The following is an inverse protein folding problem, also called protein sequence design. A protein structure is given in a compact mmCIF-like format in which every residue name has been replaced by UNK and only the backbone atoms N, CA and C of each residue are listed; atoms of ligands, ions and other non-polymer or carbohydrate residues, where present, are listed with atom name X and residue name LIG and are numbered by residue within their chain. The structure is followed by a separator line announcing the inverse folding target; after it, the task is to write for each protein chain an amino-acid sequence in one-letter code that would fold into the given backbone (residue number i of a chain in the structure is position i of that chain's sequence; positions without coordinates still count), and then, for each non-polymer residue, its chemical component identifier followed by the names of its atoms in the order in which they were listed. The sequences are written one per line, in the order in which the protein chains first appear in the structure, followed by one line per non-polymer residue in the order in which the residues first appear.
data_IF_137685976147
#
_entry.id   IF_137685976147
#
_cell.length_a   1.000
_cell.length_b   1.000
_cell.length_c   1.000
_cell.angle_alpha   90.00
_cell.angle_beta   90.00
_cell.angle_gamma   90.00
#
_symmetry.space_group_name_H-M   'P 1'
#
loop_
_entity.id
_entity.type
_entity.pdbx_description
1 polymer ?
#
# COMPACT_ATOMS: atom_id res chain seq x y z
N UNK A 1 -15.71 2.89 -5.76
CA UNK A 1 -16.59 1.61 -4.77
C UNK A 1 -15.62 0.87 -4.07
N UNK A 2 -16.49 1.10 -2.45
CA UNK A 2 -15.85 0.71 -1.31
C UNK A 2 -15.19 -0.70 -0.95
N UNK A 3 -14.42 -0.80 -1.69
CA UNK A 3 -14.15 -2.95 -1.68
C UNK A 3 -13.94 -2.93 -0.01
N UNK A 4 -13.23 -1.77 0.74
CA UNK A 4 -12.85 -2.04 2.16
C UNK A 4 -14.01 -1.95 3.06
N UNK A 5 -14.77 -1.78 2.77
CA UNK A 5 -16.52 -1.59 3.75
C UNK A 5 -17.23 -3.10 4.14
N UNK A 6 -16.85 -4.09 3.30
CA UNK A 6 -17.10 -5.07 3.13
C UNK A 6 -16.40 -6.70 3.36
N UNK A 7 -14.77 -6.14 4.40
CA UNK A 7 -13.99 -6.90 4.51
C UNK A 7 -13.57 -7.12 6.12
N UNK A 8 -13.79 -8.03 6.63
CA UNK A 8 -13.08 -8.11 8.05
C UNK A 8 -11.48 -7.72 7.93
N UNK A 9 -11.51 -6.32 8.32
CA UNK A 9 -10.18 -5.76 8.68
C UNK A 9 -8.95 -6.52 9.41
N UNK A 10 -9.39 -7.09 10.60
CA UNK A 10 -8.44 -8.16 11.24
C UNK A 10 -7.92 -9.33 10.40
N UNK A 11 -8.81 -10.00 10.01
CA UNK A 11 -8.81 -11.04 8.83
C UNK A 11 -7.70 -10.57 7.43
N UNK A 12 -8.03 -9.39 6.99
CA UNK A 12 -7.52 -9.19 5.87
C UNK A 12 -5.75 -8.25 6.68
N UNK A 13 -5.67 -7.97 7.83
CA UNK A 13 -4.06 -7.20 8.02
C UNK A 13 -3.54 -8.78 8.61
N UNK A 14 -4.28 -9.43 9.12
CA UNK A 14 -2.95 -10.74 9.69
C UNK A 14 -3.41 -12.07 9.66
N UNK A 15 -4.51 -12.29 8.81
CA UNK A 15 -5.03 -13.24 8.44
C UNK A 15 -4.30 -14.51 7.73
N UNK A 16 -3.93 -15.68 8.20
CA UNK A 16 -2.30 -16.45 7.47
C UNK A 16 -2.94 -17.22 7.43
N UNK A 17 -4.00 -18.06 6.71
CA UNK A 17 -4.76 -18.82 6.15
C UNK A 17 -6.05 -17.95 5.09
N UNK A 18 -5.53 -17.52 3.97
CA UNK A 18 -6.38 -17.02 3.08
C UNK A 18 -6.11 -17.86 2.10
N UNK A 19 -7.61 -18.12 1.71
CA UNK A 19 -8.12 -18.99 0.48
C UNK A 19 -8.04 -17.92 -0.69
N UNK A 20 -6.67 -18.35 -1.51
CA UNK A 20 -7.11 -17.69 -2.94
C UNK A 20 -7.84 -17.24 -3.17
N UNK A 21 -9.00 -17.50 -4.21
CA UNK A 21 -9.87 -16.48 -3.95
C UNK A 21 -10.98 -15.87 -3.46
N UNK A 22 -10.97 -16.12 -2.37
CA UNK A 22 -11.67 -15.05 -1.10
C UNK A 22 -11.40 -14.29 -1.74
N UNK A 23 -12.21 -12.80 -0.93
CA UNK A 23 -12.22 -11.31 -1.33
C UNK A 23 -11.51 -10.96 -0.25
N UNK A 24 -10.57 -11.50 0.38
CA UNK A 24 -9.27 -10.77 1.11
C UNK A 24 -8.09 -11.16 -0.03
N UNK A 25 -7.74 -12.47 -0.35
CA UNK A 25 -6.75 -12.46 -1.24
C UNK A 25 -6.85 -11.33 -2.50
N UNK A 26 -8.19 -10.95 -2.80
CA UNK A 26 -8.58 -10.39 -3.98
C UNK A 26 -7.75 -8.88 -3.00
N UNK A 27 -8.18 -8.09 -2.62
CA UNK A 27 -8.12 -7.19 -1.50
C UNK A 27 -6.85 -6.92 -1.53
N UNK A 28 -6.23 -7.76 -0.94
CA UNK A 28 -4.42 -8.10 -0.57
C UNK A 28 -3.59 -7.36 -1.82
N UNK A 29 -4.02 -8.41 -3.03
CA UNK A 29 -3.33 -8.20 -4.32
C UNK A 29 -3.90 -7.10 -4.78
N UNK A 30 -4.93 -6.55 -4.61
CA UNK A 30 -5.62 -5.02 -5.05
C UNK A 30 -4.93 -3.88 -4.45
N UNK A 31 -4.22 -4.16 -3.04
CA UNK A 31 -3.58 -3.18 -2.08
C UNK A 31 -1.95 -3.13 -2.62
N UNK A 32 -1.32 -3.96 -2.75
CA UNK A 32 0.02 -4.06 -3.06
C UNK A 32 -0.18 -3.62 -4.90
N UNK A 33 -1.05 -4.13 -5.47
CA UNK A 33 -1.09 -3.40 -6.77
C UNK A 33 -1.49 -1.72 -6.47
N UNK A 34 -2.20 -1.39 -6.12
CA UNK A 34 -2.28 0.39 -5.73
C UNK A 34 -0.81 0.76 -5.59
N UNK A 35 -0.35 0.29 -4.18
CA UNK A 35 1.26 0.82 -3.80
C UNK A 35 2.00 0.55 -5.24
N UNK A 36 2.05 -0.37 -5.84
CA UNK A 36 3.10 -0.32 -7.43
C UNK A 36 2.92 0.21 -8.45
N UNK A 37 1.75 0.46 -8.33
CA UNK A 37 0.83 2.02 -9.18
C UNK A 37 1.46 3.36 -8.62
N UNK A 38 1.36 3.84 -7.62
CA UNK A 38 1.60 5.20 -6.87
C UNK A 38 3.63 5.26 -7.18
N UNK A 39 4.30 4.23 -7.13
CA UNK A 39 5.65 4.26 -7.42
C UNK A 39 5.38 4.50 -9.07
N UNK A 40 4.87 3.93 -9.82
CA UNK A 40 5.53 3.88 -11.24
C UNK A 40 4.35 5.56 -11.54
N UNK A 41 3.58 6.12 -10.62
CA UNK A 41 3.46 7.42 -10.99
C UNK A 41 4.28 8.59 -10.68
N UNK A 42 5.10 8.43 -9.41
CA UNK A 42 6.39 8.98 -8.92
C UNK A 42 7.30 9.41 -10.10
N UNK A 43 7.43 7.80 -10.88
CA UNK A 43 8.62 7.80 -11.61
C UNK A 43 8.18 8.42 -13.03
N UNK A 44 6.84 8.28 -13.40
CA UNK A 44 6.16 9.29 -14.54
C UNK A 44 6.30 10.90 -14.37
N UNK A 45 6.03 10.91 -12.94
CA UNK A 45 5.74 12.66 -13.17
C UNK A 45 7.37 13.04 -12.33
N UNK A 46 8.21 12.34 -12.37
CA UNK A 46 9.50 12.55 -11.61
C UNK A 46 10.16 11.95 -12.78
N UNK A 47 11.03 12.11 -14.38
CA UNK A 47 11.62 11.49 -14.99
C UNK A 47 12.72 11.18 -14.93
N UNK A 48 14.04 10.48 -15.08
CA UNK A 48 15.36 10.28 -15.07
C UNK A 48 15.93 11.76 -15.86
N UNK A 49 15.67 12.41 -16.59
CA UNK A 49 16.07 13.26 -17.33
C UNK A 49 15.11 15.01 -15.63
N UNK A 50 14.30 14.98 -15.35
CA UNK A 50 14.37 15.88 -14.31
C UNK A 50 15.24 16.85 -13.74
N UNK A 51 14.87 17.89 -13.28
CA UNK A 51 16.02 18.25 -12.51
C UNK A 51 16.00 17.28 -11.03
N UNK A 52 16.78 17.86 -10.18
CA UNK A 52 16.96 17.00 -8.93
C UNK A 52 15.80 17.35 -8.19
N UNK A 53 15.24 16.48 -7.41
CA UNK A 53 14.37 16.45 -6.28
C UNK A 53 14.35 16.78 -5.92
N UNK A 54 13.33 17.97 -4.93
CA UNK A 54 13.68 18.48 -3.48
C UNK A 54 13.90 17.42 -2.77
N UNK A 55 14.36 17.25 -1.19
CA UNK A 55 14.44 16.40 -0.28
C UNK A 55 13.41 15.53 0.11
N UNK A 56 12.32 16.17 0.02
CA UNK A 56 10.99 15.68 0.85
C UNK A 56 10.60 14.62 -0.61
N UNK A 57 10.59 15.16 -2.18
CA UNK A 57 10.20 14.59 -3.00
C UNK A 57 11.69 13.47 -3.09
N UNK A 58 12.45 13.08 -3.01
CA UNK A 58 13.46 12.04 -3.25
C UNK A 58 13.22 10.93 -1.71
N UNK A 59 13.25 11.73 -0.88
CA UNK A 59 12.79 10.91 0.30
C UNK A 59 11.15 9.99 -0.15
N UNK A 60 9.91 10.64 -0.41
CA UNK A 60 8.92 10.15 -1.35
C UNK A 60 8.85 8.94 -2.75
N UNK A 61 9.93 9.56 -3.09
CA UNK A 61 10.43 8.24 -4.36
C UNK A 61 11.26 6.75 -3.65
N UNK A 62 12.10 6.98 -2.60
CA UNK A 62 12.69 6.22 -1.94
C UNK A 62 11.67 5.15 -1.11
N UNK A 63 10.73 5.61 -0.18
CA UNK A 63 9.49 5.06 0.16
C UNK A 63 8.80 4.32 -0.40
N UNK A 64 8.31 5.15 -1.63
CA UNK A 64 7.77 4.02 -2.44
C UNK A 64 8.35 3.12 -3.34
N UNK A 65 9.63 3.55 -3.84
CA UNK A 65 10.76 1.96 -4.27
C UNK A 65 10.73 1.23 -2.88
N UNK A 66 10.43 1.41 -1.77
CA UNK A 66 11.20 0.65 -0.77
C UNK A 66 9.78 -0.34 -0.36
N UNK A 67 8.39 0.43 -0.59
CA UNK A 67 7.53 -0.75 -0.71
C UNK A 67 7.39 -1.79 -1.68
N UNK A 68 7.96 -1.44 -2.83
CA UNK A 68 8.39 -2.07 -4.05
C UNK A 68 8.78 -3.39 -3.73
N UNK A 69 10.26 -3.05 -3.11
CA UNK A 69 11.04 -3.90 -3.39
C UNK A 69 10.83 -4.83 -1.94
N UNK A 70 10.31 -4.54 -1.27
CA UNK A 70 9.65 -5.13 0.38
C UNK A 70 8.27 -6.29 -0.31
N UNK A 71 7.66 -5.79 -1.47
CA UNK A 71 6.52 -6.48 -1.79
C UNK A 71 7.22 -7.75 -2.48
N UNK A 72 8.33 -7.37 -3.64
CA UNK A 72 9.05 -8.36 -4.13
C UNK A 72 9.61 -9.62 -3.23
N UNK A 73 10.07 -8.93 -2.23
CA UNK A 73 10.37 -10.10 -1.04
C UNK A 73 9.76 -10.92 -0.67
N UNK A 74 8.82 -10.31 -0.39
CA UNK A 74 7.75 -11.08 0.32
C UNK A 74 7.03 -12.12 -1.07
N UNK A 75 6.53 -11.59 -2.00
CA UNK A 75 6.38 -12.35 -3.38
C UNK A 75 7.45 -13.80 -3.59
N UNK A 76 9.03 -13.46 -3.59
CA UNK A 76 9.72 -14.13 -3.58
C UNK A 76 9.94 -15.33 -3.07
N UNK A 77 9.61 -15.17 -1.71
CA UNK A 77 9.54 -16.76 -0.60
C UNK A 77 10.91 -16.65 -0.48
N UNK A 78 11.23 -15.77 0.87
CA UNK A 78 13.04 -16.13 1.41
C UNK A 78 12.82 -17.61 1.47
N UNK A 79 14.15 -18.34 1.67
CA UNK A 79 14.67 -19.72 2.12
C UNK A 79 14.81 -19.42 3.83
N UNK A 80 14.16 -20.41 4.68
CA UNK A 80 14.58 -19.90 6.17
C UNK A 80 16.17 -19.99 6.29
N UNK A 81 16.85 -19.82 7.36
CA UNK A 81 16.27 -18.68 7.98
C UNK A 81 16.35 -17.49 8.38
N UNK A 82 16.21 -16.79 7.19
CA UNK A 82 16.19 -15.42 7.30
C UNK A 82 14.90 -14.82 7.30
N UNK A 83 14.32 -13.90 8.50
CA UNK A 83 13.28 -13.50 8.78
C UNK A 83 12.20 -13.46 7.55
N UNK A 84 10.99 -14.28 7.41
CA UNK A 84 10.12 -14.41 6.64
C UNK A 84 9.03 -13.34 6.73
N UNK A 85 8.97 -11.87 5.87
CA UNK A 85 8.18 -11.58 5.77
C UNK A 85 6.43 -11.79 5.83
N UNK A 86 5.85 -11.39 6.63
CA UNK A 86 4.14 -11.43 6.92
C UNK A 86 3.46 -10.55 6.33
N UNK A 87 2.31 -11.06 5.60
CA UNK A 87 1.45 -10.25 5.24
C UNK A 87 1.53 -8.75 5.65
N UNK A 88 0.70 -8.76 7.43
CA UNK A 88 1.03 -7.68 8.18
C UNK A 88 2.13 -6.39 8.11
N UNK A 89 3.59 -7.24 7.58
CA UNK A 89 4.70 -6.26 7.43
C UNK A 89 4.53 -5.26 6.39
N UNK A 90 4.12 -6.24 5.11
CA UNK A 90 3.25 -5.52 4.10
C UNK A 90 2.59 -4.14 3.82
N UNK A 91 1.34 -4.81 4.95
CA UNK A 91 0.17 -3.71 5.30
C UNK A 91 0.74 -2.71 5.69
N UNK A 92 1.93 -2.73 7.09
CA UNK A 92 1.73 -1.84 7.48
C UNK A 92 2.88 -0.77 6.83
N UNK A 93 4.01 -1.22 6.14
CA UNK A 93 4.44 -1.01 5.37
C UNK A 93 4.06 -0.13 4.15
N UNK A 94 2.69 -0.43 3.75
CA UNK A 94 2.11 0.43 2.43
C UNK A 94 1.48 1.53 3.06
N UNK A 95 0.83 1.34 4.16
CA UNK A 95 -0.05 2.25 5.23
C UNK A 95 0.94 3.46 5.32
N UNK A 96 2.14 3.59 6.10
CA UNK A 96 2.80 3.90 6.36
C UNK A 96 3.11 4.84 5.20
N UNK A 97 3.56 4.34 4.19
CA UNK A 97 4.25 5.11 3.36
C UNK A 97 2.98 6.43 2.84
N UNK A 98 1.76 5.86 2.68
CA UNK A 98 0.65 6.15 2.19
C UNK A 98 -0.39 7.24 2.98
N UNK A 99 0.65 7.21 4.71
CA UNK A 99 0.15 8.07 5.36
C UNK A 99 1.55 9.39 5.32
N UNK A 100 2.33 9.22 5.20
CA UNK A 100 3.42 10.01 4.88
C UNK A 100 4.00 10.66 4.03
N UNK A 101 3.45 10.16 2.20
CA UNK A 101 4.47 10.44 1.37
C UNK A 101 2.94 10.82 0.20
N UNK A 102 1.90 10.57 0.48
CA UNK A 102 0.94 10.38 -0.57
C UNK A 102 0.30 12.29 -0.84
N UNK A 103 0.33 12.86 0.43
CA UNK A 103 0.29 14.45 0.08
C UNK A 103 1.58 15.07 -0.69
N UNK A 104 2.60 14.33 -0.82
CA UNK A 104 3.73 15.21 -1.91
C UNK A 104 3.39 14.23 -2.88
N UNK A 105 3.05 13.26 -2.71
CA UNK A 105 2.94 12.53 -4.55
C UNK A 105 1.72 13.23 -5.25
N UNK A 106 0.92 13.53 -4.28
CA UNK A 106 -0.25 14.06 -4.89
C UNK A 106 0.04 15.44 -5.43
N UNK A 107 1.01 16.47 -5.05
CA UNK A 107 1.28 17.77 -5.30
C UNK A 107 2.26 17.46 -6.69
N UNK A 108 2.90 16.33 -6.70
CA UNK A 108 3.98 16.28 -7.78
C UNK A 108 3.05 15.49 -8.93
N UNK A 109 2.50 14.29 -9.16
CA UNK A 109 1.94 13.71 -9.81
C UNK A 109 0.67 14.13 -10.18
N UNK A 110 0.07 14.81 -9.63
CA UNK A 110 -1.40 15.17 -9.46
C UNK A 110 -2.80 14.25 -8.11
N UNK A 111 -3.47 14.54 -8.11
CA UNK A 111 -4.81 13.71 -7.28
C UNK A 111 -4.41 12.47 -7.22
N UNK A 112 -4.63 11.25 -6.55
CA UNK A 112 -5.23 10.03 -6.99
C UNK A 112 -6.57 10.22 -7.22
N UNK A 113 -6.90 8.89 -8.57
CA UNK A 113 -8.26 9.05 -8.82
C UNK A 113 -8.96 8.38 -6.93
N UNK A 114 -10.29 8.74 -7.19
CA UNK A 114 -10.88 8.63 -5.95
C UNK A 114 -11.17 6.99 -5.16
N UNK A 115 -11.10 6.08 -6.64
CA UNK A 115 -11.19 4.97 -6.32
C UNK A 115 -10.04 4.47 -5.42
N UNK A 116 -8.73 4.83 -5.57
CA UNK A 116 -7.45 3.74 -5.70
C UNK A 116 -6.88 4.85 -3.99
N UNK A 117 -8.43 5.43 -3.65
CA UNK A 117 -7.43 6.95 -2.56
C UNK A 117 -8.13 5.72 -1.03
N UNK A 118 -6.95 4.81 -0.37
CA UNK A 118 -6.98 3.97 0.42
C UNK A 118 -7.06 5.01 2.13
N UNK A 119 -8.39 5.07 1.92
CA UNK A 119 -9.08 5.57 3.08
C UNK A 119 -8.63 4.94 4.61
N UNK A 120 -7.78 5.75 5.39
CA UNK A 120 -8.16 5.15 6.70
C UNK A 120 -9.14 4.66 7.23
N UNK A 121 -9.22 3.12 7.34
CA UNK A 121 -10.40 2.35 8.28
C UNK A 121 -10.80 3.56 9.90
N UNK A 122 -11.60 4.10 9.47
CA UNK A 122 -12.01 4.89 10.29
C UNK A 122 -13.15 3.72 10.97
N UNK A 123 -12.64 3.13 12.26
CA UNK A 123 -13.23 2.64 13.39
C UNK A 123 -14.51 2.96 13.23
N UNK A 124 -15.60 2.06 12.94
CA UNK A 124 -17.12 2.08 13.34
C UNK A 124 -16.97 2.25 14.64
N UNK A 125 -17.27 3.19 15.37
CA UNK A 125 -17.71 2.97 16.92
C UNK A 125 -19.41 2.60 16.78
N UNK A 126 -19.83 1.28 17.33
CA UNK A 126 -20.47 1.20 18.21
C UNK A 126 -22.15 1.02 16.77
N UNK A 127 -22.31 0.16 16.34
CA UNK A 127 -23.63 -0.32 16.06
C UNK A 127 -24.50 -0.88 17.47
N UNK A 128 -24.89 0.28 18.02
CA UNK A 128 -25.52 0.32 19.31
C UNK A 128 -27.00 -0.46 18.47
N UNK A 129 -27.31 -1.61 19.37
CA UNK A 129 -28.53 -2.79 19.06
C UNK A 129 -29.36 -1.97 19.75
N UNK A 130 -30.57 -1.69 19.21
CA UNK A 130 -31.58 -0.74 19.26
C UNK A 130 -32.85 -1.76 18.71
#
# INVERSE_FOLDING_TARGET
MKFLHTVDVAEFRSGTDVAPDSPIARGRAALMLTARTAHRWMQEAYPPYAPPPEEDIAQVMADFLGNTRLMDVYEAGAPEPVMQLQWQDICDAILLVYSEALPALQRVAGPMPEDLVIYTAVPTEGAESG
#
